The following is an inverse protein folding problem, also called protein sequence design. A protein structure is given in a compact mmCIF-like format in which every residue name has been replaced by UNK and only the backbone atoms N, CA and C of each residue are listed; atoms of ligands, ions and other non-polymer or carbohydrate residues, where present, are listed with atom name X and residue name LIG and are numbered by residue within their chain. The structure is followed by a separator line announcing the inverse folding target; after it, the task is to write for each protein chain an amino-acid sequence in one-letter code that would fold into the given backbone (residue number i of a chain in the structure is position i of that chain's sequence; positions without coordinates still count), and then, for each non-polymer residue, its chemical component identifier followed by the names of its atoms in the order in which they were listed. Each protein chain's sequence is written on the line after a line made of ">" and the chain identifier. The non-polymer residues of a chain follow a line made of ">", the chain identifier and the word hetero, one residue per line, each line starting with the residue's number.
data_IF_646876972428
#
_entry.id   IF_646876972428
#
_cell.length_a   1.000
_cell.length_b   1.000
_cell.length_c   1.000
_cell.angle_alpha   90.00
_cell.angle_beta   90.00
_cell.angle_gamma   90.00
#
_symmetry.space_group_name_H-M   'P 1'
#
loop_
_entity.id
_entity.type
_entity.pdbx_description
1 polymer ?
#
# COMPACT_ATOMS: atom_id res chain seq x y z
N UNK A 1 11.87 8.34 -0.73
CA UNK A 1 11.27 8.28 -1.83
C UNK A 1 12.65 7.69 -2.88
N UNK A 2 14.19 8.63 -2.73
CA UNK A 2 15.32 8.08 -3.96
C UNK A 2 16.15 6.89 -3.79
N UNK A 3 15.78 6.61 -2.40
CA UNK A 3 16.26 4.92 -2.69
C UNK A 3 15.79 3.96 -3.28
N UNK A 4 14.18 4.00 -3.01
CA UNK A 4 13.07 2.74 -3.52
C UNK A 4 12.73 3.11 -4.98
N UNK A 5 13.03 4.82 -5.62
CA UNK A 5 12.91 4.90 -7.16
C UNK A 5 13.59 5.68 -7.40
N UNK A 6 14.76 4.99 -7.47
CA UNK A 6 15.95 5.79 -7.85
C UNK A 6 16.28 6.22 -9.27
N UNK A 7 15.34 5.80 -10.38
CA UNK A 7 15.35 6.71 -11.92
C UNK A 7 14.25 7.26 -11.93
N UNK A 8 13.11 7.83 -11.13
CA UNK A 8 12.21 8.76 -11.10
C UNK A 8 12.69 10.23 -10.49
N UNK A 9 12.75 10.85 -10.88
CA UNK A 9 12.69 12.50 -10.28
C UNK A 9 11.65 12.75 -10.31
N UNK A 10 10.90 12.91 -9.08
CA UNK A 10 10.23 13.42 -8.72
C UNK A 10 9.92 15.09 -8.45
N UNK A 11 8.99 15.74 -8.70
CA UNK A 11 8.98 17.01 -7.95
C UNK A 11 9.01 17.42 -6.36
N UNK A 12 9.97 18.46 -6.33
CA UNK A 12 10.03 18.28 -4.62
C UNK A 12 9.12 18.77 -4.16
N UNK A 13 8.30 19.56 -4.54
CA UNK A 13 6.67 19.43 -3.95
C UNK A 13 5.83 18.63 -3.59
N UNK A 14 5.71 18.10 -4.47
CA UNK A 14 4.86 16.52 -4.61
C UNK A 14 5.22 15.76 -3.95
N UNK A 15 7.06 15.19 -3.61
CA UNK A 15 7.27 14.68 -2.76
C UNK A 15 7.44 14.98 -1.32
N UNK A 16 6.74 16.31 -1.06
CA UNK A 16 6.98 16.59 0.47
C UNK A 16 5.59 16.50 0.69
N UNK A 17 4.45 16.79 -0.23
CA UNK A 17 3.18 16.41 0.09
C UNK A 17 2.13 15.30 0.18
N UNK A 18 3.42 14.03 -0.22
CA UNK A 18 3.02 12.64 -0.35
C UNK A 18 3.43 12.42 1.16
N UNK A 19 4.45 12.60 1.43
CA UNK A 19 4.69 12.01 2.55
C UNK A 19 4.47 12.67 3.94
N UNK A 20 4.24 13.72 3.76
CA UNK A 20 3.44 14.88 4.73
C UNK A 20 2.12 13.88 5.47
N UNK A 21 1.36 13.59 6.20
CA UNK A 21 -0.06 13.31 6.44
C UNK A 21 -0.75 14.86 6.95
N UNK A 22 -1.80 14.50 6.88
CA UNK A 22 -2.57 16.39 7.52
C UNK A 22 -2.23 16.08 9.06
N UNK A 23 -1.84 15.02 9.65
CA UNK A 23 -2.23 15.55 11.51
C UNK A 23 -0.57 15.81 11.36
N UNK A 24 0.48 15.67 10.60
CA UNK A 24 1.82 16.73 10.25
C UNK A 24 1.78 18.38 10.87
N UNK A 25 2.11 18.57 11.90
CA UNK A 25 2.55 20.45 11.74
C UNK A 25 2.84 20.80 10.68
N UNK A 26 3.59 20.43 9.77
CA UNK A 26 4.26 20.76 8.46
C UNK A 26 3.00 20.61 7.21
N UNK A 27 1.65 20.31 7.33
CA UNK A 27 0.76 19.81 6.60
C UNK A 27 0.29 21.28 5.99
N UNK A 28 0.25 22.43 6.54
CA UNK A 28 0.33 23.43 6.62
C UNK A 28 0.69 23.98 4.82
N UNK A 29 1.79 23.21 5.27
CA UNK A 29 2.88 23.73 3.45
C UNK A 29 2.35 22.50 2.35
N UNK A 30 1.20 22.02 2.62
CA UNK A 30 0.67 20.94 1.83
C UNK A 30 0.50 19.59 2.52
N UNK A 31 -0.16 18.65 2.03
CA UNK A 31 -0.25 17.47 2.56
C UNK A 31 -1.03 16.13 1.68
N UNK A 32 -1.09 15.11 2.37
CA UNK A 32 -1.14 13.64 1.38
C UNK A 32 -2.93 13.97 0.98
N UNK A 33 -3.78 14.18 1.65
CA UNK A 33 -5.23 14.04 1.69
C UNK A 33 -5.70 14.46 0.77
N UNK A 34 -5.16 15.31 -0.27
CA UNK A 34 -5.94 15.78 -1.98
C UNK A 34 -5.40 14.51 -2.84
N UNK A 35 -4.47 13.82 -2.63
CA UNK A 35 -3.96 12.61 -3.11
C UNK A 35 -4.91 11.40 -3.11
N UNK A 36 -5.33 11.09 -2.27
CA UNK A 36 -5.46 10.02 -1.29
C UNK A 36 -6.61 9.28 -2.36
N UNK A 37 -8.03 9.74 -2.70
CA UNK A 37 -8.92 9.69 -3.49
C UNK A 37 -8.28 8.86 -4.81
N UNK A 38 -7.37 9.59 -5.96
CA UNK A 38 -7.03 8.91 -6.97
C UNK A 38 -6.21 7.73 -6.13
N UNK A 39 -4.91 7.77 -5.59
CA UNK A 39 -3.90 7.20 -4.99
C UNK A 39 -4.75 5.46 -4.57
N UNK A 40 -5.41 5.68 -3.77
CA UNK A 40 -6.37 4.43 -3.44
C UNK A 40 -7.17 3.47 -4.48
N UNK A 41 -7.75 4.11 -5.77
CA UNK A 41 -8.22 3.78 -6.87
C UNK A 41 -6.71 3.23 -7.60
N UNK A 42 -5.66 4.08 -7.39
CA UNK A 42 -4.41 3.93 -8.33
C UNK A 42 -4.09 1.81 -7.38
N UNK A 43 -3.78 2.27 -6.55
CA UNK A 43 -3.31 0.82 -5.91
C UNK A 43 -4.40 -0.16 -5.81
N UNK A 44 -5.94 0.05 -5.52
CA UNK A 44 -6.93 -1.13 -5.97
C UNK A 44 -7.01 -1.52 -7.24
N UNK A 45 -6.53 -1.05 -8.28
CA UNK A 45 -6.63 -1.42 -9.63
C UNK A 45 -5.76 -1.89 -9.67
N UNK A 46 -4.31 -2.02 -9.30
CA UNK A 46 -2.81 -2.61 -10.21
C UNK A 46 -3.14 -4.02 -9.30
N UNK A 47 -4.03 -3.92 -7.90
CA UNK A 47 -4.25 -4.72 -6.81
C UNK A 47 -4.98 -5.96 -7.73
N UNK A 48 -6.63 -5.11 -8.01
CA UNK A 48 -7.17 -6.07 -9.10
C UNK A 48 -6.67 -6.88 -10.27
N UNK A 49 -5.70 -5.90 -11.01
CA UNK A 49 -5.20 -6.39 -12.29
C UNK A 49 -3.83 -7.10 -11.89
N UNK A 50 -3.61 -7.58 -10.71
CA UNK A 50 -3.35 -8.61 -10.25
C UNK A 50 -3.66 -10.09 -10.03
N UNK A 51 -4.56 -9.59 -9.00
CA UNK A 51 -5.41 -10.88 -8.97
C UNK A 51 -6.49 -11.26 -10.20
N UNK A 52 -6.32 -10.97 -11.08
CA UNK A 52 -7.40 -11.29 -11.89
C UNK A 52 -6.58 -11.65 -13.32
N UNK A 53 -4.87 -11.54 -13.12
CA UNK A 53 -3.90 -12.32 -13.64
C UNK A 53 -3.60 -13.70 -12.98
N UNK A 54 -3.70 -13.67 -11.47
CA UNK A 54 -3.73 -15.13 -11.05
C UNK A 54 -3.97 -16.02 -11.78
N UNK A 55 -3.37 -17.20 -11.70
CA UNK A 55 -3.70 -18.84 -11.83
C UNK A 55 -4.41 -18.88 -10.11
N UNK A 56 -3.75 -18.51 -9.30
CA UNK A 56 -4.44 -19.09 -8.17
C UNK A 56 -5.16 -18.93 -7.37
N UNK A 57 -6.59 -17.93 -8.45
CA UNK A 57 -7.71 -17.77 -7.85
C UNK A 57 -8.43 -18.77 -7.96
N UNK A 58 -9.47 -19.32 -7.20
CA UNK A 58 -10.45 -20.31 -7.18
C UNK A 58 -11.57 -19.62 -7.46
N UNK A 59 -13.04 -20.15 -7.93
CA UNK A 59 -13.94 -19.35 -8.49
C UNK A 59 -14.90 -18.89 -6.85
N UNK A 60 -14.17 -19.62 -5.91
CA UNK A 60 -14.55 -19.07 -4.50
C UNK A 60 -14.35 -17.80 -4.13
N UNK A 61 -13.08 -17.58 -4.20
CA UNK A 61 -12.46 -16.12 -3.69
C UNK A 61 -13.08 -14.77 -4.55
N UNK A 62 -13.64 -14.34 -3.31
CA UNK A 62 -13.95 -12.86 -3.93
C UNK A 62 -12.55 -11.79 -4.05
N UNK A 63 -12.95 -11.05 -5.27
CA UNK A 63 -11.44 -10.64 -5.52
C UNK A 63 -11.98 -8.72 -4.34
N UNK A 64 -13.17 -8.75 -4.24
CA UNK A 64 -13.39 -7.14 -3.23
C UNK A 64 -12.99 -7.71 -1.92
N UNK A 65 -13.17 -9.08 -1.45
CA UNK A 65 -13.00 -9.34 -0.01
C UNK A 65 -10.90 -9.23 -0.09
N UNK A 66 -10.36 -9.75 -1.05
CA UNK A 66 -8.88 -9.71 -1.39
C UNK A 66 -8.60 -8.58 -0.73
N UNK A 67 -8.72 -7.67 -1.63
CA UNK A 67 -8.75 -6.12 -1.92
C UNK A 67 -8.95 -5.93 -0.86
N UNK A 68 -9.81 -5.26 -0.12
CA UNK A 68 -10.50 -4.90 0.74
C UNK A 68 -9.19 -5.26 2.37
N UNK A 69 -9.29 -6.69 2.24
CA UNK A 69 -7.98 -7.21 3.21
C UNK A 69 -6.80 -6.90 3.29
N UNK A 70 -6.37 -6.51 2.41
CA UNK A 70 -4.74 -6.40 2.06
C UNK A 70 -4.41 -4.76 1.80
N UNK A 71 -5.69 -3.97 1.39
CA UNK A 71 -5.60 -2.71 1.30
C UNK A 71 -6.24 -2.03 2.70
N UNK A 72 -6.82 -1.95 3.33
CA UNK A 72 -7.41 -1.56 4.46
C UNK A 72 -7.22 -2.49 5.83
N UNK A 73 -5.93 -3.05 6.43
CA UNK A 73 -6.71 -4.27 7.07
C UNK A 73 -6.89 -3.28 8.32
N UNK A 74 -7.73 -3.98 8.51
CA UNK A 74 -8.66 -3.55 9.89
C UNK A 74 -8.02 -4.50 11.10
N UNK A 75 -7.13 -3.56 11.98
CA UNK A 75 -6.85 -4.10 13.09
C UNK A 75 -7.85 -5.00 13.88
N UNK A 76 -7.05 -5.78 14.35
CA UNK A 76 -8.10 -7.01 14.84
C UNK A 76 -8.64 -6.12 16.40
N UNK A 77 -9.41 -4.91 16.74
CA UNK A 77 -10.03 -4.79 17.89
C UNK A 77 -10.64 -5.85 18.26
N UNK A 78 -10.47 -6.41 19.20
CA UNK A 78 -11.74 -7.45 20.33
C UNK A 78 -12.45 -5.99 21.07
N UNK A 79 -13.28 -6.55 20.74
CA UNK A 79 -14.66 -5.47 21.38
C UNK A 79 -14.07 -5.09 22.79
N UNK A 80 -14.11 -6.83 23.88
CA UNK A 80 -14.10 -6.60 24.84
C UNK A 80 -12.81 -5.65 25.37
N UNK A 81 -11.55 -5.32 24.85
CA UNK A 81 -10.80 -4.42 25.23
C UNK A 81 -10.54 -2.76 25.07
N UNK A 82 -11.58 -2.61 24.59
CA UNK A 82 -12.49 -1.03 24.44
C UNK A 82 -12.90 -0.76 25.08
N UNK A 83 -13.50 -1.75 26.12
CA UNK A 83 -14.82 -1.32 27.19
C UNK A 83 -14.13 -0.32 28.19
N UNK A 84 -12.97 -0.15 28.37
CA UNK A 84 -12.30 0.21 29.86
C UNK A 84 -11.41 1.54 29.32
N UNK A 85 -11.78 2.96 29.65
CA UNK A 85 -11.27 4.05 28.86
C UNK A 85 -10.41 4.82 29.55
N UNK A 86 -9.65 3.83 30.23
CA UNK A 86 -8.28 4.36 31.35
C UNK A 86 -6.66 3.53 31.77
N UNK A 87 -6.33 2.63 30.53
CA UNK A 87 -5.26 1.59 30.59
C UNK A 87 -4.56 2.28 29.41
N UNK A 88 -2.91 2.69 29.69
CA UNK A 88 -1.99 2.99 29.13
C UNK A 88 -2.02 1.96 27.84
N UNK A 89 -2.24 0.66 28.13
CA UNK A 89 -2.19 0.01 26.43
C UNK A 89 -2.55 0.58 25.65
N UNK A 90 -4.45 0.65 25.88
CA UNK A 90 -5.12 1.22 25.25
C UNK A 90 -4.55 2.37 24.24
N UNK A 91 -4.56 3.50 25.11
CA UNK A 91 -3.25 4.13 24.08
C UNK A 91 -2.20 4.39 22.94
N UNK A 92 -1.27 3.46 23.56
CA UNK A 92 -0.61 2.34 22.44
C UNK A 92 -1.22 1.88 21.82
N UNK A 93 -2.22 1.06 22.01
CA UNK A 93 -2.61 0.65 20.55
C UNK A 93 -3.30 1.42 19.57
N UNK A 94 -4.04 2.16 20.46
CA UNK A 94 -4.81 3.27 19.12
C UNK A 94 -3.46 4.03 18.67
N UNK A 95 -2.50 4.35 19.15
CA UNK A 95 -1.17 5.26 18.63
C UNK A 95 -0.93 4.01 17.39
N UNK A 96 -0.77 2.62 17.66
CA UNK A 96 -0.39 1.44 16.83
C UNK A 96 -1.18 1.71 15.43
N UNK A 97 -3.08 1.53 16.03
CA UNK A 97 -3.85 1.37 14.65
C UNK A 97 -3.75 2.65 14.02
N UNK A 98 -3.47 4.50 14.78
CA UNK A 98 -3.39 5.42 13.72
C UNK A 98 -1.82 5.26 12.78
N UNK A 99 -1.02 4.98 13.57
CA UNK A 99 0.44 4.75 12.66
C UNK A 99 0.17 3.42 11.03
N UNK A 100 -0.85 2.50 11.37
CA UNK A 100 -0.65 1.45 10.34
C UNK A 100 -1.87 2.36 9.07
N UNK A 101 -2.67 2.93 9.35
CA UNK A 101 -3.90 4.47 8.73
C UNK A 101 -2.34 5.20 7.67
N UNK A 102 -1.99 6.00 8.48
CA UNK A 102 -0.76 6.91 8.29
C UNK A 102 -0.02 6.13 7.06
N UNK A 103 0.71 4.71 7.51
CA UNK A 103 1.89 4.12 6.56
C UNK A 103 0.89 4.15 5.59
N UNK A 104 -0.21 2.97 5.74
CA UNK A 104 -0.97 2.70 4.34
C UNK A 104 -1.21 4.20 3.51
N UNK A 105 -1.71 5.69 3.96
CA UNK A 105 -2.51 6.88 3.02
C UNK A 105 -0.99 6.98 2.60
N UNK A 106 0.03 7.07 3.07
CA UNK A 106 1.44 7.39 2.59
C UNK A 106 2.16 6.72 1.69
N UNK A 107 1.57 5.17 1.55
CA UNK A 107 1.78 4.00 0.53
C UNK A 107 0.92 4.26 -0.33
N UNK A 108 -0.33 4.73 -0.32
CA UNK A 108 -0.95 5.26 -1.39
C UNK A 108 -1.18 6.61 -2.15
N UNK A 109 -0.24 7.53 -1.52
CA UNK A 109 0.26 8.53 -1.82
C UNK A 109 0.93 8.69 -3.02
N UNK A 110 2.13 7.78 -2.53
CA UNK A 110 3.34 7.67 -3.44
C UNK A 110 2.99 6.87 -4.63
N UNK A 111 2.40 6.51 -4.53
CA UNK A 111 1.23 5.63 -5.68
C UNK A 111 0.67 6.39 -6.69
N UNK A 112 -0.17 7.07 -5.96
CA UNK A 112 -0.87 8.38 -6.61
C UNK A 112 -0.09 8.97 -7.49
N UNK A 113 1.00 9.97 -6.99
CA UNK A 113 2.35 10.80 -6.88
C UNK A 113 2.94 10.01 -8.42
N UNK A 114 3.17 8.90 -7.99
CA UNK A 114 4.07 8.10 -9.45
C UNK A 114 2.85 7.75 -10.76
N UNK A 115 2.18 7.90 -10.60
CA UNK A 115 0.64 7.71 -11.61
C UNK A 115 0.36 9.11 -12.07
N UNK A 116 0.42 10.70 -11.29
CA UNK A 116 0.35 11.34 -11.82
C UNK A 116 1.52 12.23 -12.47
N UNK A 117 2.23 11.67 -12.06
CA UNK A 117 3.85 12.46 -12.60
C UNK A 117 4.14 11.78 -14.16
N UNK A 118 4.37 10.08 -13.61
CA UNK A 118 4.89 9.17 -14.70
C UNK A 118 3.80 8.72 -15.26
N UNK A 119 2.90 8.71 -15.41
CA UNK A 119 1.58 7.72 -15.40
C UNK A 119 1.37 6.58 -15.21
N UNK A 120 0.39 5.65 -16.04
CA UNK A 120 0.20 4.55 -15.33
C UNK A 120 0.71 3.32 -15.99
N UNK A 121 1.97 3.36 -16.72
CA UNK A 121 2.44 2.54 -17.25
C UNK A 121 3.66 1.93 -15.63
N UNK A 122 4.73 3.50 -15.58
CA UNK A 122 5.43 3.75 -14.70
C UNK A 122 5.05 3.25 -13.50
N UNK A 123 3.52 3.50 -13.19
CA UNK A 123 3.26 3.45 -11.98
C UNK A 123 3.02 1.84 -11.56
N UNK A 124 2.35 1.15 -12.69
CA UNK A 124 2.23 -0.58 -12.91
C UNK A 124 3.35 -1.27 -12.47
N UNK A 125 4.26 -0.41 -13.34
CA UNK A 125 5.74 -1.15 -13.05
C UNK A 125 5.78 -1.36 -11.65
N UNK A 126 6.23 0.21 -10.82
CA UNK A 126 6.62 0.09 -9.71
C UNK A 126 5.69 -0.88 -8.51
N UNK A 127 4.77 -0.65 -8.95
CA UNK A 127 3.17 -1.28 -7.91
C UNK A 127 4.18 -2.82 -7.89
N UNK A 128 3.73 -3.57 -9.02
CA UNK A 128 4.94 -4.98 -9.05
C UNK A 128 6.07 -5.11 -8.50
N UNK A 129 7.19 -4.57 -9.06
CA UNK A 129 8.29 -4.28 -8.61
C UNK A 129 8.44 -3.72 -7.18
N UNK A 130 8.04 -3.21 -6.20
CA UNK A 130 8.58 -2.71 -5.32
C UNK A 130 7.32 -2.57 -3.96
N UNK A 131 6.06 -2.68 -4.54
CA UNK A 131 4.75 -2.83 -3.60
C UNK A 131 4.09 -3.84 -3.45
N UNK A 132 4.25 -4.73 -4.27
CA UNK A 132 3.38 -6.22 -4.52
C UNK A 132 4.26 -7.24 -3.51
N UNK A 133 5.47 -7.39 -3.43
CA UNK A 133 6.22 -8.33 -2.58
C UNK A 133 6.27 -7.87 -1.42
N UNK A 134 6.04 -6.28 -0.91
CA UNK A 134 5.88 -6.49 0.44
C UNK A 134 4.54 -6.85 0.80
N UNK A 135 3.30 -6.15 0.23
CA UNK A 135 2.10 -6.79 0.21
C UNK A 135 2.17 -8.01 0.77
N UNK A 136 3.01 -9.45 0.00
CA UNK A 136 3.04 -10.80 0.71
C UNK A 136 3.83 -11.09 1.86
N UNK A 137 4.87 -10.13 2.16
CA UNK A 137 5.43 -10.39 3.19
C UNK A 137 4.82 -9.99 4.76
N UNK A 138 3.61 -8.86 4.18
CA UNK A 138 2.41 -8.80 5.78
C UNK A 138 1.67 -10.12 5.71
N UNK A 139 1.70 -11.14 4.91
CA UNK A 139 0.47 -11.57 4.91
C UNK A 139 0.41 -12.80 6.02
N UNK A 140 1.72 -12.75 6.39
CA UNK A 140 1.76 -14.22 7.92
C UNK A 140 1.55 -13.91 8.57
N UNK A 141 1.36 -11.71 9.04
CA UNK A 141 0.58 -11.63 10.28
C UNK A 141 -0.57 -11.24 10.31
N UNK A 142 -1.26 -11.97 10.00
CA UNK A 142 -3.14 -11.74 9.41
C UNK A 142 -3.20 -10.45 8.97
N UNK A 143 -2.57 -9.48 7.85
CA UNK A 143 -2.63 -8.35 7.24
C UNK A 143 -1.98 -8.74 5.81
N UNK A 144 -2.64 -7.99 4.60
CA UNK A 144 -2.29 -8.22 3.70
C UNK A 144 -2.34 -9.17 2.49
N UNK A 145 -2.12 -9.66 1.78
CA UNK A 145 -2.34 -10.94 0.46
C UNK A 145 -2.03 -11.82 1.09
N UNK A 146 -2.99 -13.05 1.32
CA UNK A 146 -3.18 -14.58 1.73
C UNK A 146 -1.91 -15.15 1.27
N UNK A 147 -1.15 -14.81 1.54
CA UNK A 147 0.33 -16.15 1.37
C UNK A 147 -0.58 -17.19 1.37
N UNK A 148 -1.24 -18.17 1.71
CA UNK A 148 -1.66 -19.50 0.99
C UNK A 148 -2.28 -19.34 -0.44
N UNK A 149 -3.08 -18.29 -0.75
CA UNK A 149 -3.69 -18.18 -1.58
C UNK A 149 -2.99 -17.65 -2.60
N UNK A 150 -1.48 -17.13 -2.35
CA UNK A 150 -0.76 -16.60 -3.20
C UNK A 150 0.76 -16.58 -3.18
N UNK A 151 1.59 -18.09 -3.76
CA UNK A 151 3.08 -18.37 -3.37
C UNK A 151 3.89 -17.08 -3.28
N UNK A 152 4.73 -16.73 -2.75
CA UNK A 152 5.53 -16.01 -2.86
C UNK A 152 6.51 -16.00 -4.30
N UNK A 153 6.17 -17.31 -4.70
CA UNK A 153 7.29 -17.65 -6.15
C UNK A 153 6.69 -16.91 -7.18
N UNK A 154 5.22 -16.92 -7.26
CA UNK A 154 4.08 -16.35 -8.36
C UNK A 154 4.23 -14.80 -7.95
N UNK A 155 4.49 -14.17 -7.31
CA UNK A 155 4.71 -12.51 -7.70
C UNK A 155 6.45 -12.83 -7.71
N UNK A 156 7.09 -13.24 -7.60
CA UNK A 156 8.37 -12.95 -7.70
C UNK A 156 8.72 -13.57 -9.15
N UNK A 157 8.18 -14.51 -9.95
CA UNK A 157 8.09 -14.33 -11.33
C UNK A 157 7.41 -13.31 -11.90
N UNK A 158 6.25 -12.34 -11.81
CA UNK A 158 5.64 -11.67 -11.98
C UNK A 158 7.06 -10.15 -11.84
N UNK A 159 7.21 -10.35 -10.86
CA UNK A 159 8.08 -9.07 -10.82
C UNK A 159 9.03 -9.26 -11.57
N UNK A 160 10.14 -10.03 -12.10
CA UNK A 160 10.93 -10.41 -12.38
C UNK A 160 10.87 -10.39 -13.72
N UNK A 161 9.52 -10.44 -14.59
CA UNK A 161 8.55 -9.86 -15.80
C UNK A 161 8.71 -8.65 -15.97
N UNK A 162 8.50 -7.90 -14.67
CA UNK A 162 8.14 -6.79 -15.10
C UNK A 162 9.41 -5.58 -14.46
N UNK A 163 11.11 -5.91 -14.83
CA UNK A 163 11.83 -5.73 -14.59
C UNK A 163 12.99 -5.65 -13.18
N UNK A 164 12.15 -6.33 -12.23
CA UNK A 164 12.81 -7.15 -11.40
C UNK A 164 13.07 -5.70 -9.81
N UNK A 165 13.63 -6.00 -8.87
CA UNK A 165 13.62 -5.30 -7.78
C UNK A 165 14.38 -3.63 -7.94
N UNK A 166 15.36 -3.85 -9.42
CA UNK A 166 16.31 -2.66 -9.42
C UNK A 166 16.10 -2.25 -10.47
N UNK A 167 15.15 -2.46 -11.57
CA UNK A 167 14.66 -2.35 -12.91
C UNK A 167 14.64 -1.02 -13.20
N UNK A 168 14.84 -0.77 -14.74
CA UNK A 168 14.26 1.27 -14.67
C UNK A 168 12.64 0.99 -14.53
N UNK A 169 12.21 1.76 -13.98
CA UNK A 169 10.82 2.03 -14.20
C UNK A 169 10.35 3.14 -15.41
N UNK A 170 11.10 3.55 -16.32
CA UNK A 170 10.91 4.78 -17.23
C UNK A 170 10.76 3.64 -18.50
#
# INVERSE_FOLDING_TARGET
>A
MRSIFQVLEFYPELSQHCLTPASHPSAVNGHSIGLSPLSRRVLESYLLLYLTSSKELKLTHSFRSIAMWTLHPRPKLSKEKLGDPMRPEKEEMLKSVGSYKVQGDTVAAVMGTIYEQFGASVAHRAFHTRVLPLLLLLGDKNCGLPFFVFPGSAVERLRKKMGGPTGDLA
#
